data_IF_003110148659
#
_entry.id   IF_003110148659
#
_cell.length_a   1.000
_cell.length_b   1.000
_cell.length_c   1.000
_cell.angle_alpha   90.00
_cell.angle_beta   90.00
_cell.angle_gamma   90.00
#
_symmetry.space_group_name_H-M   'P 1'
#
loop_
_entity.id
_entity.type
_entity.pdbx_description
1 polymer ?
#
# COMPACT_ATOMS: atom_id res chain seq x y z
N UNK A 1 22.22 15.86 -23.61
CA UNK A 1 21.74 14.57 -23.68
C UNK A 1 20.08 14.56 -22.38
N UNK A 2 19.10 13.92 -23.41
CA UNK A 2 17.81 13.63 -22.36
C UNK A 2 17.14 12.55 -22.41
N UNK A 3 17.18 11.92 -21.36
CA UNK A 3 16.91 10.34 -20.60
C UNK A 3 15.16 10.43 -20.12
N UNK A 4 14.32 9.53 -20.32
CA UNK A 4 13.54 8.89 -19.75
C UNK A 4 13.60 7.67 -18.79
N UNK A 5 14.12 7.76 -17.55
CA UNK A 5 14.58 6.72 -16.79
C UNK A 5 12.65 6.19 -15.75
N UNK A 6 12.36 4.87 -16.06
CA UNK A 6 11.18 4.34 -15.56
C UNK A 6 11.76 3.76 -14.55
N UNK A 7 11.11 3.86 -13.50
CA UNK A 7 11.27 3.28 -12.13
C UNK A 7 10.73 1.37 -12.19
N UNK A 8 10.52 1.08 -11.00
CA UNK A 8 10.72 -0.11 -10.48
C UNK A 8 9.24 -1.24 -11.64
N UNK A 9 9.54 -1.77 -12.43
CA UNK A 9 8.68 -2.17 -13.48
C UNK A 9 8.53 -1.69 -15.39
N UNK A 10 9.89 -1.10 -15.11
CA UNK A 10 10.09 0.22 -16.24
C UNK A 10 11.09 -0.38 -17.04
N UNK A 11 10.72 -0.39 -18.60
CA UNK A 11 11.90 -0.22 -19.58
C UNK A 11 13.35 0.95 -19.35
N UNK A 12 14.47 0.22 -19.50
CA UNK A 12 15.64 0.98 -19.55
C UNK A 12 15.15 2.29 -20.11
N UNK A 13 16.07 3.12 -19.68
CA UNK A 13 15.96 4.77 -20.03
C UNK A 13 15.46 4.68 -21.52
N UNK A 14 14.78 5.88 -21.90
CA UNK A 14 14.43 5.90 -23.39
C UNK A 14 15.40 7.35 -23.55
N UNK A 15 16.12 7.44 -24.35
CA UNK A 15 17.04 8.61 -25.19
C UNK A 15 15.73 9.30 -25.50
N UNK A 16 15.75 10.80 -25.60
CA UNK A 16 15.34 12.10 -26.33
C UNK A 16 16.03 12.51 -27.26
N UNK A 17 15.66 12.50 -28.71
CA UNK A 17 16.27 13.70 -29.78
C UNK A 17 15.50 14.73 -30.18
N UNK A 18 16.05 15.87 -29.94
CA UNK A 18 15.70 17.32 -30.31
C UNK A 18 15.57 17.64 -31.72
N UNK A 19 14.33 17.93 -31.88
CA UNK A 19 14.32 18.19 -33.49
C UNK A 19 14.49 19.74 -33.76
N UNK A 20 14.10 20.43 -35.30
CA UNK A 20 14.66 21.73 -35.29
C UNK A 20 13.62 22.72 -34.41
N UNK A 21 12.95 22.09 -33.88
CA UNK A 21 11.70 23.33 -33.07
C UNK A 21 12.55 23.53 -31.36
N UNK A 22 13.42 22.44 -31.51
CA UNK A 22 13.84 22.03 -30.00
C UNK A 22 12.98 21.40 -29.51
N UNK A 23 11.67 20.78 -29.49
CA UNK A 23 11.19 19.69 -28.89
C UNK A 23 12.05 18.13 -28.60
N UNK A 24 12.51 17.87 -27.51
CA UNK A 24 12.41 16.76 -27.35
C UNK A 24 11.95 15.14 -27.53
N UNK A 25 12.02 14.67 -28.44
CA UNK A 25 11.30 13.22 -28.27
C UNK A 25 11.78 11.88 -28.48
N UNK A 26 11.18 11.01 -28.44
CA UNK A 26 11.58 10.15 -28.17
C UNK A 26 10.09 8.49 -27.84
N UNK A 27 10.85 7.17 -28.15
CA UNK A 27 9.57 6.30 -27.83
C UNK A 27 10.51 5.28 -27.29
N UNK A 28 10.03 4.49 -26.67
CA UNK A 28 10.02 2.90 -25.75
C UNK A 28 10.73 1.75 -26.66
N UNK A 29 11.14 0.76 -26.28
CA UNK A 29 11.43 -0.11 -27.38
C UNK A 29 10.00 -1.28 -27.07
N UNK A 30 9.05 -0.59 -26.93
CA UNK A 30 7.67 -1.65 -26.59
C UNK A 30 7.05 -0.89 -25.59
N UNK A 31 6.04 -1.61 -25.76
CA UNK A 31 4.85 -1.21 -24.56
C UNK A 31 5.29 -1.50 -23.30
N UNK A 32 4.80 -0.42 -22.59
CA UNK A 32 5.22 0.10 -21.13
C UNK A 32 3.87 -1.24 -20.67
N UNK A 33 4.14 -2.10 -19.48
CA UNK A 33 3.41 -2.71 -18.39
C UNK A 33 2.08 -1.81 -18.24
N UNK A 34 0.97 -1.94 -17.59
CA UNK A 34 -0.06 -0.88 -17.58
C UNK A 34 0.12 -0.94 -15.84
N UNK A 35 -0.54 0.21 -15.82
CA UNK A 35 -0.91 0.89 -14.25
C UNK A 35 -0.03 1.95 -13.90
N UNK A 36 0.39 1.81 -12.71
CA UNK A 36 0.90 3.35 -12.31
C UNK A 36 2.49 2.80 -11.84
N UNK A 37 3.53 3.43 -12.89
CA UNK A 37 4.85 4.07 -12.80
C UNK A 37 5.30 5.44 -12.25
N UNK A 38 6.42 5.13 -11.37
CA UNK A 38 7.59 6.29 -11.14
C UNK A 38 8.31 6.19 -12.38
N UNK A 39 8.61 7.57 -12.50
CA UNK A 39 10.11 7.92 -13.58
C UNK A 39 10.41 9.50 -13.40
N UNK A 40 11.23 9.59 -13.80
CA UNK A 40 12.26 10.75 -13.99
C UNK A 40 12.83 11.04 -15.22
N UNK A 41 13.53 12.47 -15.53
CA UNK A 41 14.55 12.62 -16.40
C UNK A 41 15.62 12.68 -15.97
N UNK A 42 16.90 12.11 -16.78
CA UNK A 42 18.31 12.73 -16.88
C UNK A 42 18.40 14.02 -17.94
N UNK A 43 19.04 14.94 -17.50
CA UNK A 43 19.20 15.95 -18.56
C UNK A 43 20.23 16.50 -18.24
N UNK A 44 21.28 15.84 -19.27
CA UNK A 44 23.10 16.44 -19.06
C UNK A 44 23.74 15.85 -17.89
N UNK A 45 23.26 14.40 -17.22
CA UNK A 45 23.96 13.76 -16.36
C UNK A 45 22.98 14.02 -15.02
N UNK A 46 22.01 15.22 -14.84
CA UNK A 46 21.45 15.50 -14.05
C UNK A 46 19.99 14.88 -13.57
N UNK A 47 19.26 14.35 -12.52
CA UNK A 47 18.29 13.38 -12.37
C UNK A 47 17.29 15.01 -12.09
N UNK A 48 16.43 14.67 -12.64
CA UNK A 48 14.71 15.76 -11.92
C UNK A 48 13.95 15.48 -12.41
N UNK A 49 13.12 15.74 -12.08
CA UNK A 49 11.70 15.40 -11.94
C UNK A 49 10.85 16.01 -13.06
N UNK A 50 9.99 15.70 -14.29
CA UNK A 50 9.20 16.01 -15.16
C UNK A 50 8.36 17.59 -14.63
N UNK A 51 8.47 18.91 -14.83
CA UNK A 51 7.96 19.81 -14.18
C UNK A 51 6.39 19.66 -15.14
N UNK A 52 6.26 18.91 -15.58
CA UNK A 52 4.50 18.72 -16.68
C UNK A 52 3.74 17.58 -15.52
N UNK A 53 4.38 16.94 -14.73
CA UNK A 53 3.98 15.46 -14.06
C UNK A 53 3.64 16.01 -12.87
N UNK A 54 2.60 14.96 -12.41
CA UNK A 54 2.41 15.11 -10.61
C UNK A 54 2.76 14.55 -10.40
N UNK A 55 3.77 14.95 -9.08
CA UNK A 55 4.76 14.37 -8.07
C UNK A 55 4.51 13.19 -7.11
N UNK A 56 4.74 12.34 -6.71
CA UNK A 56 4.48 10.92 -5.57
C UNK A 56 6.15 10.76 -5.09
N UNK A 57 5.76 10.58 -3.71
CA UNK A 57 6.47 10.12 -2.89
C UNK A 57 6.91 8.72 -3.07
N UNK A 58 8.00 8.04 -3.63
CA UNK A 58 8.46 6.86 -3.81
C UNK A 58 9.77 7.11 -4.04
N UNK A 59 10.59 5.70 -3.97
CA UNK A 59 12.03 5.66 -3.87
C UNK A 59 13.06 6.39 -2.91
N UNK A 60 12.15 6.52 -1.52
CA UNK A 60 12.79 7.84 -0.66
C UNK A 60 12.88 9.40 -0.98
N UNK A 61 12.29 9.65 -2.41
CA UNK A 61 12.30 11.06 -2.92
C UNK A 61 10.93 11.20 -3.87
N UNK A 62 10.62 12.44 -3.82
CA UNK A 62 9.67 12.50 -4.91
C UNK A 62 9.79 12.20 -6.48
N UNK A 63 9.43 11.43 -6.94
CA UNK A 63 9.22 11.39 -8.46
C UNK A 63 8.04 11.50 -9.00
N UNK A 64 8.27 11.75 -10.59
CA UNK A 64 7.24 11.90 -11.25
C UNK A 64 6.11 10.52 -11.74
N UNK A 65 5.50 10.60 -11.43
CA UNK A 65 4.27 9.33 -12.03
C UNK A 65 3.46 9.53 -13.26
N UNK A 66 3.21 8.50 -13.97
CA UNK A 66 2.96 8.03 -15.31
C UNK A 66 1.99 6.95 -15.14
N UNK A 67 0.95 6.70 -15.70
CA UNK A 67 -0.56 5.77 -15.41
C UNK A 67 -0.72 5.18 -16.62
N UNK A 68 -0.63 4.19 -17.15
CA UNK A 68 -0.07 3.23 -18.19
C UNK A 68 -1.84 2.65 -18.24
N UNK A 69 -2.37 2.99 -19.03
CA UNK A 69 -4.41 2.18 -19.40
C UNK A 69 -4.11 0.78 -19.02
N UNK A 70 -5.13 0.51 -18.40
CA UNK A 70 -5.75 -0.98 -18.43
C UNK A 70 -6.64 -1.10 -18.87
N UNK A 71 -7.27 -3.00 -18.67
CA UNK A 71 -8.54 -2.89 -19.90
C UNK A 71 -9.22 -3.00 -18.19
N UNK A 72 -8.80 -2.97 -16.99
CA UNK A 72 -10.01 -3.02 -16.21
C UNK A 72 -9.84 -1.94 -14.95
N UNK A 73 -9.25 -0.66 -15.38
CA UNK A 73 -8.94 0.60 -15.05
C UNK A 73 -10.49 1.01 -14.25
N UNK A 74 -11.70 0.15 -14.42
CA UNK A 74 -13.11 0.94 -14.09
C UNK A 74 -13.29 1.10 -12.01
N UNK A 75 -12.84 -0.40 -11.72
CA UNK A 75 -12.81 -0.82 -10.41
C UNK A 75 -11.69 0.55 -9.54
N UNK A 76 -11.31 1.14 -9.79
CA UNK A 76 -10.50 2.65 -9.23
C UNK A 76 -10.50 3.69 -10.05
N UNK A 77 -11.73 3.52 -11.06
CA UNK A 77 -11.88 4.88 -11.86
C UNK A 77 -12.93 5.60 -10.33
N UNK A 78 -12.62 6.92 -10.70
CA UNK A 78 -13.80 8.11 -10.35
C UNK A 78 -14.95 7.84 -11.20
N UNK A 79 -16.05 7.29 -10.52
CA UNK A 79 -17.64 7.56 -10.67
C UNK A 79 -18.46 8.27 -9.75
N UNK A 80 -19.50 8.27 -10.63
CA UNK A 80 -20.53 8.96 -10.00
C UNK A 80 -21.50 8.61 -8.88
N UNK A 81 -20.60 8.24 -8.08
CA UNK A 81 -21.09 7.36 -6.38
C UNK A 81 -21.03 8.19 -5.36
N UNK A 82 -21.40 7.88 -4.35
CA UNK A 82 -21.12 8.67 -2.86
C UNK A 82 -19.55 8.54 -2.56
N UNK A 83 -18.50 9.57 -2.49
CA UNK A 83 -17.68 9.21 -2.11
C UNK A 83 -17.30 9.57 -0.31
N UNK A 84 -16.17 8.65 0.28
CA UNK A 84 -15.44 9.00 1.19
C UNK A 84 -14.55 9.98 1.35
N UNK A 85 -14.02 11.06 2.83
CA UNK A 85 -13.14 11.37 2.72
C UNK A 85 -11.72 10.98 3.04
N UNK A 86 -10.95 11.35 2.39
CA UNK A 86 -9.38 11.60 3.13
C UNK A 86 -9.08 12.54 4.05
N UNK A 87 -8.61 11.71 4.94
CA UNK A 87 -8.22 13.14 6.09
C UNK A 87 -6.77 12.81 6.76
N UNK A 88 -6.02 13.84 6.69
CA UNK A 88 -4.42 13.76 7.04
C UNK A 88 -4.43 14.06 8.81
N UNK A 89 -4.16 12.96 9.53
CA UNK A 89 -3.93 13.27 10.88
C UNK A 89 -2.20 13.72 11.22
N UNK A 90 -2.13 14.08 12.41
CA UNK A 90 -0.97 14.16 12.73
C UNK A 90 -1.04 13.50 14.36
N UNK A 91 -0.59 12.65 15.03
CA UNK A 91 -0.58 11.48 16.05
C UNK A 91 0.94 11.85 17.07
N UNK A 92 0.91 11.96 18.36
CA UNK A 92 1.94 11.87 18.88
C UNK A 92 2.29 10.39 18.89
N UNK A 93 3.20 10.34 19.11
CA UNK A 93 4.41 9.02 19.26
C UNK A 93 5.64 9.35 19.59
N UNK A 94 5.75 8.58 21.20
CA UNK A 94 6.79 8.40 22.20
C UNK A 94 7.71 7.43 21.84
N UNK A 95 7.23 6.45 20.87
CA UNK A 95 7.96 5.13 20.14
C UNK A 95 9.20 5.29 18.48
N UNK A 96 8.45 6.60 18.09
CA UNK A 96 9.16 7.23 17.20
C UNK A 96 10.21 7.60 17.42
N UNK A 97 11.67 7.30 16.75
CA UNK A 97 12.91 8.01 16.98
C UNK A 97 12.77 9.43 16.57
N UNK A 98 13.47 10.36 17.43
CA UNK A 98 13.85 11.79 17.46
C UNK A 98 14.25 12.52 16.01
N UNK A 99 14.95 11.71 15.04
CA UNK A 99 16.17 11.75 14.06
C UNK A 99 15.01 11.67 12.51
N UNK A 100 14.04 11.46 12.68
CA UNK A 100 13.60 11.06 10.76
C UNK A 100 13.50 12.31 10.00
N UNK A 101 14.15 12.11 8.92
CA UNK A 101 14.18 13.34 7.70
C UNK A 101 12.76 13.73 7.50
N UNK A 102 11.87 12.73 7.25
CA UNK A 102 10.63 12.80 6.95
C UNK A 102 9.80 13.19 7.89
N UNK A 103 10.19 13.57 8.86
CA UNK A 103 9.04 13.93 10.15
C UNK A 103 9.68 15.26 10.80
N UNK A 104 10.71 15.80 11.17
CA UNK A 104 11.15 16.55 11.24
C UNK A 104 10.40 18.05 11.72
N UNK A 105 9.59 18.04 10.80
CA UNK A 105 8.56 19.44 11.84
C UNK A 105 7.36 19.32 12.26
N UNK A 106 6.86 18.08 11.55
CA UNK A 106 5.68 18.04 12.38
C UNK A 106 4.94 16.58 12.85
N UNK A 107 5.65 15.81 13.34
CA UNK A 107 5.57 14.60 13.80
C UNK A 107 5.16 13.75 12.99
N UNK A 108 4.78 12.20 13.76
CA UNK A 108 3.77 11.20 12.55
C UNK A 108 2.73 11.69 12.25
N UNK A 109 2.56 11.25 10.37
CA UNK A 109 0.99 11.29 9.97
C UNK A 109 0.84 10.42 9.61
N UNK A 110 -0.54 9.95 9.26
CA UNK A 110 -0.94 9.11 9.01
C UNK A 110 -2.57 9.95 8.18
N UNK A 111 -2.97 8.81 6.46
CA UNK A 111 -3.96 8.95 6.04
C UNK A 111 -4.99 8.41 6.47
N UNK A 112 -5.81 9.11 6.64
CA UNK A 112 -7.42 8.19 7.19
C UNK A 112 -8.24 8.19 6.14
N UNK A 113 -9.08 7.00 5.54
CA UNK A 113 -10.15 7.15 4.40
C UNK A 113 -11.19 6.91 5.58
N UNK A 114 -12.17 7.54 5.38
CA UNK A 114 -13.72 7.75 6.33
C UNK A 114 -14.87 6.94 4.97
N UNK A 115 -15.08 6.15 5.00
CA UNK A 115 -16.55 5.74 4.16
C UNK A 115 -17.31 6.44 4.19
N UNK A 116 -18.23 6.83 2.74
CA UNK A 116 -18.96 8.00 2.70
C UNK A 116 -20.44 7.83 3.59
N UNK A 117 -20.64 6.76 4.60
CA UNK A 117 -21.35 6.67 5.76
C UNK A 117 -21.00 6.82 6.81
N UNK A 118 -19.59 7.94 6.85
CA UNK A 118 -19.34 8.03 7.92
C UNK A 118 -19.68 9.51 8.98
N UNK A 119 -20.60 9.49 10.17
CA UNK A 119 -21.33 10.44 10.25
C UNK A 119 -21.15 10.61 11.75
N UNK A 120 -19.90 10.38 12.34
CA UNK A 120 -19.11 10.62 13.48
C UNK A 120 -19.75 10.46 14.51
N UNK A 121 -20.53 9.44 14.39
CA UNK A 121 -21.62 8.35 15.31
C UNK A 121 -21.68 7.29 15.36
N UNK A 122 -22.16 6.65 14.24
CA UNK A 122 -21.82 5.01 13.99
C UNK A 122 -20.50 4.87 13.94
N UNK A 123 -19.89 2.93 14.42
CA UNK A 123 -18.75 2.71 14.47
C UNK A 123 -18.29 2.24 13.39
N UNK A 124 -17.09 1.63 12.95
CA UNK A 124 -16.73 1.33 11.81
C UNK A 124 -15.59 0.46 12.35
N UNK A 125 -15.21 -0.80 11.23
CA UNK A 125 -14.30 -1.17 11.37
C UNK A 125 -13.22 -0.82 10.92
N UNK A 126 -11.98 -1.34 11.06
CA UNK A 126 -10.34 -0.72 10.61
C UNK A 126 -9.97 -1.45 9.92
N UNK A 127 -9.05 -1.42 8.74
CA UNK A 127 -8.15 -1.74 7.85
C UNK A 127 -6.52 -0.52 8.70
N UNK A 128 -5.67 -1.19 8.64
CA UNK A 128 -4.28 -0.47 8.46
C UNK A 128 -3.76 -0.85 7.51
N UNK A 129 -3.56 0.04 6.60
CA UNK A 129 -3.08 -0.28 5.58
C UNK A 129 -1.55 -0.07 5.16
N UNK A 130 -0.62 -0.47 4.79
CA UNK A 130 0.98 -0.10 5.18
C UNK A 130 1.43 -0.14 3.56
N UNK A 131 2.06 1.05 3.20
CA UNK A 131 2.90 1.41 2.21
C UNK A 131 4.08 0.29 1.80
N UNK A 132 4.89 0.40 0.91
CA UNK A 132 5.72 -0.37 0.29
C UNK A 132 7.37 0.28 0.88
N UNK A 133 8.24 -0.02 0.55
CA UNK A 133 9.91 0.62 0.94
C UNK A 133 10.17 1.90 -0.13
N UNK A 134 10.48 2.65 0.48
CA UNK A 134 10.73 4.09 0.05
C UNK A 134 9.52 5.38 -0.33
N UNK A 135 8.24 4.65 0.27
CA UNK A 135 7.39 5.26 -0.05
C UNK A 135 6.93 5.99 1.49
N UNK A 136 5.64 6.54 1.09
CA UNK A 136 5.14 7.33 2.48
C UNK A 136 3.76 7.58 2.73
N UNK A 137 2.80 7.75 3.99
CA UNK A 137 1.73 7.15 4.35
C UNK A 137 0.53 7.81 3.40
N UNK A 138 1.35 8.53 1.79
CA UNK A 138 0.28 9.05 0.91
C UNK A 138 -0.09 8.18 -0.11
N UNK A 139 0.86 7.26 -0.22
CA UNK A 139 0.81 6.20 -1.23
C UNK A 139 -0.58 5.40 -1.63
N UNK A 140 -1.18 4.59 -0.43
CA UNK A 140 -2.10 4.00 -1.27
C UNK A 140 -3.67 4.88 -1.66
N UNK A 141 -3.55 6.32 -0.96
CA UNK A 141 -4.25 7.05 -1.49
C UNK A 141 -4.39 7.54 -2.88
N UNK A 142 -2.87 7.81 -2.96
CA UNK A 142 -2.22 8.50 -4.64
C UNK A 142 -2.17 7.56 -5.66
N UNK A 143 -0.86 6.52 -5.36
CA UNK A 143 -0.49 5.67 -6.21
C UNK A 143 -1.79 4.42 -6.31
N UNK A 144 -1.90 4.21 -4.89
CA UNK A 144 -2.77 3.05 -5.26
C UNK A 144 -4.43 3.13 -4.96
N UNK A 145 -4.97 4.51 -5.03
CA UNK A 145 -6.09 4.59 -5.48
C UNK A 145 -7.30 4.16 -4.33
N UNK A 146 -6.57 3.95 -2.86
CA UNK A 146 -7.24 2.94 -2.17
C UNK A 146 -8.89 3.54 -2.01
N UNK A 147 -9.15 4.95 -1.86
CA UNK A 147 -10.35 5.41 -1.53
C UNK A 147 -11.53 5.54 -2.75
N UNK A 148 -11.05 5.57 -4.22
CA UNK A 148 -11.72 4.99 -4.71
C UNK A 148 -12.07 3.94 -5.29
N UNK A 149 -11.12 2.73 -5.22
CA UNK A 149 -11.49 1.66 -5.27
C UNK A 149 -12.24 1.07 -3.88
N UNK A 150 -12.53 1.49 -2.72
CA UNK A 150 -13.61 1.51 -1.57
C UNK A 150 -15.23 2.20 -1.87
N UNK A 151 -14.46 3.21 -2.34
CA UNK A 151 -16.18 4.06 -2.97
C UNK A 151 -16.99 2.94 -4.06
N UNK A 152 -15.92 2.75 -4.53
CA UNK A 152 -16.64 1.84 -5.97
C UNK A 152 -17.81 0.17 -5.35
N UNK A 153 -16.82 -0.49 -4.49
CA UNK A 153 -17.04 -1.31 -4.14
C UNK A 153 -18.41 -1.37 -3.10
N UNK A 154 -18.06 -0.48 -2.19
CA UNK A 154 -19.62 0.22 -1.06
C UNK A 154 -20.46 0.65 -2.15
N UNK A 155 -20.46 1.39 -3.20
CA UNK A 155 -21.30 1.33 -3.91
C UNK A 155 -22.39 0.43 -5.00
N UNK A 156 -21.56 -1.11 -4.96
CA UNK A 156 -21.96 -1.80 -5.91
C UNK A 156 -22.22 -3.30 -4.73
N UNK A 157 -22.08 -2.58 -3.49
CA UNK A 157 -22.43 -3.73 -2.41
C UNK A 157 -21.97 -4.82 -1.94
N UNK A 158 -20.51 -4.36 -2.46
CA UNK A 158 -19.73 -6.07 -2.76
C UNK A 158 -18.68 -5.76 -1.16
N UNK A 159 -18.88 -4.44 -0.83
CA UNK A 159 -18.06 -4.74 0.17
C UNK A 159 -18.69 -3.63 1.72
N UNK A 160 -18.86 -4.27 2.71
CA UNK A 160 -18.90 -3.51 3.52
C UNK A 160 -18.13 -2.24 4.43
N UNK A 161 -18.64 -0.81 4.42
CA UNK A 161 -18.08 0.20 5.10
C UNK A 161 -16.97 -0.05 5.96
N UNK A 162 -15.83 0.83 5.78
CA UNK A 162 -14.93 0.57 7.00
C UNK A 162 -13.81 1.70 7.03
N UNK A 163 -13.16 2.01 8.07
CA UNK A 163 -12.09 3.22 8.13
C UNK A 163 -10.53 2.40 7.00
N UNK A 164 -9.81 3.09 6.95
CA UNK A 164 -8.69 2.40 6.04
C UNK A 164 -7.80 3.77 6.95
N UNK A 165 -6.80 3.06 7.45
CA UNK A 165 -5.31 4.04 7.82
C UNK A 165 -4.55 3.65 7.26
N UNK A 166 -3.49 4.85 6.52
CA UNK A 166 -1.91 4.43 6.02
C UNK A 166 -1.28 5.40 6.90
N UNK A 167 -0.36 4.69 8.03
CA UNK A 167 0.59 5.53 8.49
C UNK A 167 2.20 5.37 7.47
N UNK A 168 3.07 6.20 7.80
CA UNK A 168 4.11 6.34 7.62
C UNK A 168 4.97 5.10 8.08
N UNK A 169 5.61 4.48 6.99
CA UNK A 169 6.25 2.50 8.25
C UNK A 169 7.71 2.59 8.30
N UNK A 170 8.35 3.61 7.62
CA UNK A 170 9.90 3.83 7.92
C UNK A 170 9.91 4.34 9.12
N UNK A 171 10.01 4.28 10.48
CA UNK A 171 10.19 4.55 11.21
C UNK A 171 11.34 4.78 11.53
N UNK A 172 12.60 4.16 10.75
CA UNK A 172 13.76 4.82 11.52
C UNK A 172 14.93 4.93 10.45
N UNK A 173 16.31 5.44 10.12
CA UNK A 173 16.64 6.06 9.08
C UNK A 173 16.98 4.70 7.69
N UNK A 174 16.17 5.31 6.61
CA UNK A 174 16.03 4.90 5.35
C UNK A 174 16.76 5.41 4.88
N UNK A 175 17.82 4.43 4.15
CA UNK A 175 18.62 4.78 2.79
C UNK A 175 18.84 4.14 1.54
N UNK A 176 19.09 4.67 0.48
CA UNK A 176 18.82 4.10 -0.93
C UNK A 176 19.58 2.84 -0.63
N UNK A 177 19.57 1.55 -0.98
CA UNK A 177 20.31 0.81 -1.13
C UNK A 177 20.62 -0.14 0.05
N UNK A 178 20.28 1.04 1.48
CA UNK A 178 20.68 -0.09 2.75
C UNK A 178 19.58 -0.63 3.51
N UNK A 179 18.30 -1.40 2.93
CA UNK A 179 17.13 -2.16 3.37
C UNK A 179 17.31 -2.93 4.38
N UNK A 180 18.24 -3.55 3.91
CA UNK A 180 18.88 -4.66 4.81
C UNK A 180 18.93 -4.32 6.16
N UNK A 181 19.10 -3.01 6.54
CA UNK A 181 19.72 -2.40 7.74
C UNK A 181 18.76 -1.46 8.53
N UNK A 182 17.46 -1.99 8.03
CA UNK A 182 16.29 -1.33 8.63
C UNK A 182 15.67 -2.13 9.82
N UNK A 183 15.21 -1.39 10.81
CA UNK A 183 15.21 -2.52 11.77
C UNK A 183 13.35 -2.28 11.68
N UNK A 184 12.88 -3.24 11.32
CA UNK A 184 11.44 -3.27 10.88
C UNK A 184 10.63 -4.03 12.66
N UNK A 185 11.11 -3.87 13.36
CA UNK A 185 10.26 -4.11 14.96
C UNK A 185 10.30 -2.59 16.04
N UNK A 186 10.94 -1.27 15.01
CA UNK A 186 10.39 -0.17 15.33
C UNK A 186 8.82 0.47 15.37
N UNK A 187 8.23 0.11 13.85
CA UNK A 187 7.30 0.15 13.67
C UNK A 187 5.73 -0.38 14.29
N UNK A 188 6.17 -1.89 15.16
CA UNK A 188 5.54 -2.30 15.54
C UNK A 188 5.46 -1.82 16.98
N UNK A 189 5.77 -1.22 17.86
CA UNK A 189 5.64 -0.49 19.04
C UNK A 189 5.33 1.24 18.43
N UNK A 190 4.94 1.51 17.65
CA UNK A 190 4.52 2.97 17.11
C UNK A 190 3.33 2.70 16.35
N UNK A 191 2.83 1.40 15.34
CA UNK A 191 1.19 0.97 15.22
C UNK A 191 0.73 0.23 16.18
N UNK A 192 0.67 -0.11 17.59
CA UNK A 192 0.34 -0.85 18.99
C UNK A 192 -0.19 0.12 19.76
N UNK A 193 1.08 0.84 20.66
CA UNK A 193 0.84 1.99 21.31
C UNK A 193 1.03 3.25 21.12
N UNK A 194 0.98 3.83 19.95
CA UNK A 194 1.23 5.29 19.33
C UNK A 194 -0.06 5.66 18.61
N UNK A 195 -0.64 4.81 17.52
CA UNK A 195 -1.44 4.88 16.38
C UNK A 195 -2.68 4.21 16.77
N UNK A 196 -2.59 3.20 16.98
CA UNK A 196 -4.49 2.31 16.99
C UNK A 196 -4.79 3.08 18.38
N UNK A 197 -4.05 3.28 19.72
CA UNK A 197 -4.86 4.19 20.61
C UNK A 197 -5.51 5.15 20.23
N UNK A 198 -4.74 6.15 19.14
CA UNK A 198 -5.07 7.44 18.84
C UNK A 198 -6.22 7.33 17.86
N UNK A 199 -6.13 6.18 16.93
CA UNK A 199 -7.47 6.47 15.92
C UNK A 199 -8.29 5.89 16.62
N UNK A 200 -8.35 5.17 17.59
CA UNK A 200 -9.60 4.36 18.39
C UNK A 200 -10.50 5.62 19.42
N UNK A 201 -9.66 6.57 19.72
CA UNK A 201 -9.76 7.72 20.34
C UNK A 201 -10.14 8.81 19.61
N UNK A 202 -9.88 9.33 17.95
CA UNK A 202 -10.33 10.09 17.60
C UNK A 202 -11.23 9.73 16.80
N UNK A 203 -11.60 8.77 16.21
CA UNK A 203 -12.13 8.19 15.01
C UNK A 203 -13.70 7.47 15.63
N UNK A 204 -14.50 6.91 15.06
CA UNK A 204 -15.66 6.41 15.24
C UNK A 204 -15.59 4.80 14.57
N UNK A 205 -14.20 4.35 15.57
CA UNK A 205 -13.97 2.54 15.19
C UNK A 205 -14.61 1.88 16.00
N UNK A 206 -14.81 0.44 15.69
CA UNK A 206 -15.02 -0.55 16.53
C UNK A 206 -13.38 -1.32 16.98
N UNK A 207 -13.20 -1.01 17.98
CA UNK A 207 -12.01 -1.39 18.57
C UNK A 207 -11.46 -2.45 19.13
N UNK A 208 -12.18 -3.63 18.83
CA UNK A 208 -12.09 -4.74 19.16
C UNK A 208 -11.43 -5.77 17.94
N UNK A 209 -10.76 -6.54 18.23
CA UNK A 209 -9.56 -7.36 17.60
C UNK A 209 -10.32 -7.84 16.23
N UNK A 210 -12.01 -8.80 16.05
CA UNK A 210 -12.44 -9.04 15.30
C UNK A 210 -12.85 -7.90 14.02
N UNK A 211 -12.63 -6.44 14.53
CA UNK A 211 -12.72 -5.84 13.73
C UNK A 211 -11.69 -5.07 13.20
N UNK A 212 -10.29 -5.11 13.63
CA UNK A 212 -9.16 -4.51 13.30
C UNK A 212 -8.94 -5.67 12.21
N UNK A 213 -8.27 -5.06 11.13
CA UNK A 213 -7.24 -5.61 10.00
C UNK A 213 -5.81 -5.08 9.66
N UNK A 214 -4.97 -5.57 9.48
CA UNK A 214 -4.13 -5.21 8.87
C UNK A 214 -3.44 -5.94 7.55
N UNK A 215 -3.05 -5.12 6.70
CA UNK A 215 -2.69 -5.65 5.69
C UNK A 215 -1.26 -4.45 5.07
N UNK A 216 -0.66 -4.87 3.76
CA UNK A 216 0.59 -4.14 3.56
C UNK A 216 0.92 -4.36 1.71
N UNK A 217 1.43 -3.71 1.12
CA UNK A 217 2.35 -4.25 -0.01
C UNK A 217 3.76 -4.06 0.19
N UNK A 218 4.58 -5.02 -0.29
CA UNK A 218 5.75 -5.34 -0.10
C UNK A 218 6.89 -5.04 1.00
N UNK A 219 7.34 -3.90 2.15
CA UNK A 219 7.57 -3.69 2.83
C UNK A 219 6.05 -3.71 3.95
N UNK A 220 5.42 -3.23 3.82
CA UNK A 220 4.02 -3.30 4.73
C UNK A 220 3.62 -4.33 4.79
N UNK A 221 3.55 -5.56 3.75
CA UNK A 221 3.45 -7.07 4.09
C UNK A 221 4.29 -7.58 4.94
N UNK A 222 5.32 -6.79 5.37
CA UNK A 222 6.79 -7.63 5.92
C UNK A 222 6.42 -7.05 7.39
N UNK A 223 5.81 -5.65 7.31
CA UNK A 223 5.75 -5.13 9.15
C UNK A 223 3.89 -5.96 9.52
N UNK A 224 3.63 -5.79 8.53
CA UNK A 224 1.95 -6.25 8.95
C UNK A 224 2.87 -8.13 9.27
N UNK A 225 3.00 -8.80 8.59
CA UNK A 225 3.72 -10.17 8.88
C UNK A 225 3.87 -9.97 10.55
N UNK A 226 5.59 -8.92 10.93
CA UNK A 226 5.55 -8.89 12.38
C UNK A 226 4.47 -8.70 13.01
N UNK A 227 4.13 -7.25 13.13
CA UNK A 227 3.11 -6.65 14.11
C UNK A 227 2.15 -7.76 13.99
N UNK A 228 1.58 -8.34 13.00
CA UNK A 228 0.49 -9.70 13.65
C UNK A 228 0.93 -10.90 14.58
N UNK A 229 2.16 -11.26 14.00
CA UNK A 229 2.83 -12.35 15.28
C UNK A 229 3.38 -11.97 16.73
N UNK A 230 3.82 -10.49 16.24
CA UNK A 230 4.12 -9.87 17.64
C UNK A 230 2.80 -9.97 18.52
N UNK A 231 2.10 -9.63 17.81
CA UNK A 231 0.42 -8.86 19.22
C UNK A 231 -1.07 -9.48 18.23
N UNK A 232 -1.09 -11.01 18.34
CA UNK A 232 -1.69 -11.96 17.63
C UNK A 232 -3.19 -11.52 18.19
N UNK A 233 -3.55 -10.89 19.19
CA UNK A 233 -4.67 -10.28 20.07
C UNK A 233 -5.43 -8.82 19.81
N UNK A 234 -4.77 -8.24 18.71
CA UNK A 234 -4.93 -6.95 18.13
C UNK A 234 -5.31 -6.72 16.99
N UNK A 235 -5.27 -7.94 16.27
CA UNK A 235 -6.14 -8.23 14.62
C UNK A 235 -6.30 -9.55 14.50
N UNK A 236 -7.57 -9.45 13.62
CA UNK A 236 -8.67 -10.61 13.39
C UNK A 236 -8.22 -10.83 12.10
N UNK A 237 -7.58 -9.88 11.06
CA UNK A 237 -7.57 -10.08 9.99
C UNK A 237 -6.17 -9.78 9.08
N UNK A 238 -5.50 -10.80 8.32
CA UNK A 238 -3.88 -10.36 8.07
C UNK A 238 -4.54 -10.73 6.75
N UNK A 239 -3.14 -9.11 5.82
CA UNK A 239 -3.27 -9.22 4.34
C UNK A 239 -1.83 -9.09 4.11
N UNK A 240 -1.07 -9.63 2.79
CA UNK A 240 0.78 -9.88 2.51
C UNK A 240 0.15 -9.77 0.95
N UNK A 241 0.68 -8.29 0.26
CA UNK A 241 0.17 -8.25 -1.00
C UNK A 241 1.78 -7.70 -1.38
N UNK A 242 2.22 -8.96 -2.13
CA UNK A 242 3.89 -9.35 -2.87
C UNK A 242 4.66 -8.87 -1.37
N UNK A 243 4.17 -9.20 -0.03
CA UNK A 243 4.95 -8.75 1.52
C UNK A 243 5.51 -10.03 2.29
N UNK A 244 5.50 -10.93 1.19
CA UNK A 244 6.18 -12.36 2.71
C UNK A 244 4.94 -12.96 2.43
N UNK A 245 4.90 -14.54 3.22
CA UNK A 245 3.92 -15.69 3.26
C UNK A 245 3.81 -15.79 4.67
N UNK A 246 2.56 -16.18 5.29
CA UNK A 246 2.39 -16.60 6.20
C UNK A 246 2.78 -18.31 5.82
N UNK A 247 3.23 -19.08 7.21
CA UNK A 247 2.87 -20.45 7.11
C UNK A 247 2.08 -21.34 8.54
N UNK A 248 2.15 -22.25 8.34
CA UNK A 248 0.73 -22.97 9.54
C UNK A 248 1.45 -22.40 10.95
N UNK A 249 3.15 -22.78 10.90
CA UNK A 249 3.78 -22.66 11.99
C UNK A 249 3.51 -21.30 12.29
N UNK A 250 3.42 -20.12 11.64
CA UNK A 250 3.36 -18.27 12.19
C UNK A 250 1.79 -18.63 12.86
N UNK A 251 0.77 -19.48 13.03
CA UNK A 251 -0.09 -18.93 13.12
C UNK A 251 -0.43 -19.93 14.52
N UNK A 252 -0.45 -19.68 16.15
CA UNK A 252 0.02 -20.16 16.85
C UNK A 252 -1.23 -20.58 17.68
N UNK A 253 -2.22 -20.02 17.40
CA UNK A 253 -4.00 -19.31 17.47
C UNK A 253 -4.67 -19.51 16.80
N UNK A 254 -5.13 -20.81 15.98
CA UNK A 254 -6.27 -20.21 14.80
C UNK A 254 -7.50 -19.94 15.18
N UNK A 255 -8.23 -20.12 16.42
CA UNK A 255 -9.28 -19.35 16.83
C UNK A 255 -9.00 -17.49 16.58
N UNK A 256 -8.00 -17.25 16.77
CA UNK A 256 -7.44 -15.55 16.74
C UNK A 256 -7.24 -14.99 15.44
N UNK A 257 -7.37 -15.92 14.39
CA UNK A 257 -7.33 -15.63 13.01
C UNK A 257 -8.24 -15.42 12.25
N UNK A 258 -9.21 -14.80 11.48
CA UNK A 258 -10.46 -14.83 10.76
C UNK A 258 -10.40 -15.03 10.26
N UNK A 259 -9.63 -14.73 8.97
CA UNK A 259 -9.11 -14.66 7.34
C UNK A 259 -7.46 -14.23 7.48
N UNK A 260 -6.37 -15.29 6.78
CA UNK A 260 -5.09 -14.03 6.40
C UNK A 260 -5.71 -14.31 4.61
N UNK A 261 -5.15 -13.56 3.77
CA UNK A 261 -5.05 -12.73 2.38
C UNK A 261 -3.46 -12.98 2.28
N UNK A 262 -3.25 -13.71 0.79
CA UNK A 262 -1.86 -13.33 0.33
C UNK A 262 -2.15 -12.83 -1.25
N UNK A 263 -1.36 -12.53 -1.73
CA UNK A 263 -1.27 -11.74 -3.05
C UNK A 263 -0.05 -11.25 -3.91
N UNK A 264 -0.07 -11.97 -4.75
CA UNK A 264 1.14 -11.31 -5.80
C UNK A 264 0.90 -11.07 -7.22
N UNK A 265 1.93 -10.52 -8.21
CA UNK A 265 1.53 -10.17 -9.43
C UNK A 265 2.34 -11.86 -10.01
N UNK A 266 1.49 -12.22 -11.16
CA UNK A 266 1.97 -13.62 -12.16
C UNK A 266 3.27 -13.24 -12.34
N UNK A 267 3.84 -12.39 -12.64
CA UNK A 267 5.42 -12.16 -12.92
C UNK A 267 6.77 -12.59 -11.43
N UNK A 268 5.67 -11.97 -10.58
CA UNK A 268 6.23 -12.55 -9.18
C UNK A 268 6.82 -14.30 -9.04
N UNK A 269 6.19 -14.31 -7.82
CA UNK A 269 6.21 -15.85 -7.48
C UNK A 269 4.80 -16.41 -7.11
N UNK A 270 4.24 -16.76 -8.02
CA UNK A 270 2.31 -17.00 -7.51
C UNK A 270 2.61 -18.56 -7.15
N UNK A 271 3.29 -19.41 -7.60
CA UNK A 271 2.73 -20.77 -6.97
C UNK A 271 3.31 -21.05 -5.86
N UNK A 272 4.71 -20.28 -5.07
CA UNK A 272 4.73 -19.58 -3.33
C UNK A 272 3.70 -19.58 -2.89
N UNK A 273 2.74 -18.49 -3.43
CA UNK A 273 1.30 -17.72 -2.45
C UNK A 273 0.34 -18.86 -2.65
N UNK A 274 0.15 -19.61 -3.49
CA UNK A 274 -1.22 -20.73 -3.93
C UNK A 274 -0.63 -21.25 -2.70
N UNK A 275 0.47 -22.12 -3.07
CA UNK A 275 1.26 -23.54 -1.95
C UNK A 275 0.96 -22.55 -0.29
N UNK A 276 1.44 -21.43 -0.60
CA UNK A 276 0.93 -21.30 1.00
C UNK A 276 -0.23 -21.21 1.83
N UNK A 277 -1.25 -20.26 0.98
CA UNK A 277 -2.32 -20.45 1.10
C UNK A 277 -3.02 -21.94 1.71
N UNK A 278 -2.76 -22.66 0.88
CA UNK A 278 -3.16 -24.20 0.45
C UNK A 278 -2.66 -24.80 1.98
N UNK A 279 -1.45 -24.38 2.35
CA UNK A 279 -0.92 -25.23 3.50
C UNK A 279 -1.96 -24.42 4.45
N UNK A 280 -2.03 -23.42 5.28
CA UNK A 280 -3.21 -22.86 5.99
C UNK A 280 -4.36 -23.15 5.86
N UNK A 281 -4.98 -23.53 4.49
CA UNK A 281 -6.46 -24.35 5.15
C UNK A 281 -6.42 -25.36 5.41
N UNK A 282 -5.11 -26.26 5.05
CA UNK A 282 -4.96 -27.76 4.80
C UNK A 282 -4.99 -27.49 6.59
N UNK A 283 -4.13 -26.41 7.58
CA UNK A 283 -4.48 -26.51 8.86
C UNK A 283 -5.39 -25.86 9.69
N UNK A 284 -6.27 -25.77 8.54
CA UNK A 284 -7.78 -25.27 9.24
C UNK A 284 -7.88 -23.81 9.55
N UNK A 285 -6.88 -22.90 8.96
CA UNK A 285 -6.94 -21.26 8.95
C UNK A 285 -7.60 -21.11 7.57
N UNK A 286 -8.89 -20.24 7.96
CA UNK A 286 -9.63 -19.40 6.76
C UNK A 286 -8.16 -18.79 5.88
N UNK A 287 -7.83 -19.22 4.57
CA UNK A 287 -6.63 -18.94 4.03
C UNK A 287 -7.00 -18.39 2.49
N UNK A 288 -7.00 -17.41 1.94
CA UNK A 288 -7.50 -16.74 0.42
C UNK A 288 -5.91 -16.42 -0.23
N UNK A 289 -5.46 -16.61 -1.73
CA UNK A 289 -4.26 -16.17 -2.32
C UNK A 289 -5.07 -15.71 -3.85
N UNK A 290 -5.05 -14.81 -4.36
CA UNK A 290 -4.94 -14.02 -5.30
C UNK A 290 -3.54 -13.67 -6.09
N UNK A 291 -3.79 -13.78 -7.43
CA UNK A 291 -2.71 -13.55 -8.28
C UNK A 291 -3.09 -12.71 -9.32
N UNK A 292 -2.56 -11.47 -9.49
CA UNK A 292 -2.72 -10.51 -10.54
C UNK A 292 -2.18 -10.77 -11.60
N UNK A 293 -2.95 -11.25 -12.69
CA UNK A 293 -1.98 -11.42 -13.89
C UNK A 293 -2.22 -10.42 -14.45
N UNK A 294 -0.57 -11.18 -15.62
CA UNK A 294 -0.32 -9.96 -16.41
C UNK A 294 0.75 -8.58 -15.86
N UNK A 295 0.58 -8.70 -14.60
CA UNK A 295 1.21 -7.61 -13.29
C UNK A 295 2.74 -8.35 -12.56
N UNK A 296 3.64 -7.29 -12.25
CA UNK A 296 4.62 -7.54 -11.09
C UNK A 296 4.37 -7.08 -10.03
N UNK A 297 5.52 -6.19 -9.05
CA UNK A 297 6.02 -5.62 -8.27
C UNK A 297 5.67 -4.60 -7.99
N UNK A 298 4.18 -4.06 -8.72
CA UNK A 298 3.71 -2.47 -8.68
C UNK A 298 2.53 -2.52 -8.18
N UNK A 299 2.11 -1.10 -8.33
CA UNK A 299 0.68 -0.66 -7.81
C UNK A 299 -0.55 -1.21 -8.71
N UNK A 300 -0.43 -1.98 -9.84
CA UNK A 300 -2.06 -2.37 -10.71
C UNK A 300 -2.20 -3.75 -9.53
N UNK A 301 -0.93 -4.62 -9.43
CA UNK A 301 -0.99 -5.48 -8.53
C UNK A 301 -1.71 -5.28 -7.27
N UNK A 302 -1.64 -4.34 -6.84
CA UNK A 302 -1.68 -4.05 -5.28
C UNK A 302 -2.98 -3.36 -5.63
N UNK A 303 -3.71 -2.66 -6.27
CA UNK A 303 -5.00 -2.10 -6.46
C UNK A 303 -5.56 -3.65 -6.63
N UNK A 304 -5.50 -4.34 -7.54
CA UNK A 304 -6.38 -5.46 -7.71
C UNK A 304 -6.35 -6.39 -6.64
N UNK A 305 -5.39 -6.47 -5.48
CA UNK A 305 -5.35 -6.98 -4.43
C UNK A 305 -5.98 -6.63 -3.27
N UNK A 306 -6.27 -5.42 -3.26
CA UNK A 306 -6.94 -4.96 -2.48
C UNK A 306 -8.32 -5.01 -2.67
N UNK A 307 -8.85 -4.83 -4.41
CA UNK A 307 -10.14 -5.52 -4.47
C UNK A 307 -10.74 -6.37 -4.12
N UNK A 308 -10.06 -7.57 -4.62
CA UNK A 308 -10.59 -8.54 -4.02
C UNK A 308 -10.16 -9.28 -2.33
N UNK A 309 -9.27 -8.70 -1.56
CA UNK A 309 -9.52 -8.67 -0.27
C UNK A 309 -10.63 -7.95 0.49
N UNK A 310 -10.77 -6.97 0.05
CA UNK A 310 -11.62 -5.78 1.09
C UNK A 310 -13.20 -6.46 1.14
N UNK A 311 -13.53 -7.22 -0.11
CA UNK A 311 -15.25 -7.68 0.27
C UNK A 311 -14.91 -9.26 1.01
N UNK A 312 -13.83 -9.65 1.59
CA UNK A 312 -14.00 -10.87 2.48
C UNK A 312 -13.24 -9.86 4.24
N UNK A 313 -13.35 -9.27 4.62
CA UNK A 313 -12.56 -8.03 5.32
C UNK A 313 -14.17 -8.32 6.38
N UNK A 314 -13.92 -8.71 8.03
CA UNK A 314 -14.82 -8.17 9.03
C UNK A 314 -16.44 -8.85 8.46
N UNK A 315 -15.89 -10.58 7.93
CA UNK A 315 -17.81 -11.39 7.95
C UNK A 315 -17.31 -11.66 9.28
#
# INVERSE_FOLDING_TARGET
SVIVSLGLGGTGGTVLHKDKDGVWTGTTDGPMDPGFHYYHLTIDGGVVNDPGAKNYYGSVRWESGIEIPCDDEDFFAQKDVPHGQVVQVLFPSKNTPKNMSHWTECGPRAFVYLPPQYDGIKRFPVLYLQHGWGEDETAWMNQGRANLIMDNLIAEGKCQPFIIVCAYGMTNECRWGHMHEFDWTEFQRVMVNDLIPYIDSHFKTKAERRYRAMAGLSMGGMETKMCTLAYPETFGYYGLLSGGLYQPEDIKTKDQVRMVFMSCGSKENPDAVRKAAEALRAAGVNAHSYVSEGTAHEFLTWRRSLREMAPLLFK
#
